data_IF_279908944109
#
_entry.id   IF_279908944109
#
_cell.length_a   1.000
_cell.length_b   1.000
_cell.length_c   1.000
_cell.angle_alpha   90.00
_cell.angle_beta   90.00
_cell.angle_gamma   90.00
#
_symmetry.space_group_name_H-M   'P 1'
#
loop_
_entity.id
_entity.type
_entity.pdbx_description
1 polymer ?
#
# COMPACT_ATOMS: atom_id res chain seq x y z
N UNK A 1 -12.71 1.51 -31.21
CA UNK A 1 -14.49 1.95 -31.48
C UNK A 1 -14.66 3.10 -30.99
N UNK A 2 -13.47 4.50 -29.91
CA UNK A 2 -14.23 5.69 -29.60
C UNK A 2 -13.50 6.75 -30.56
N UNK A 3 -13.50 6.51 -32.08
CA UNK A 3 -13.32 7.83 -32.96
C UNK A 3 -14.72 8.07 -33.55
N UNK A 4 -15.50 7.97 -33.16
CA UNK A 4 -17.28 8.15 -33.66
C UNK A 4 -17.33 9.22 -32.56
N UNK A 5 -16.87 9.82 -31.41
CA UNK A 5 -17.32 10.63 -30.27
C UNK A 5 -17.21 12.07 -30.97
N UNK A 6 -18.19 12.93 -31.06
CA UNK A 6 -18.29 14.13 -31.91
C UNK A 6 -17.28 15.35 -31.28
N UNK A 7 -17.20 16.21 -32.06
CA UNK A 7 -16.20 17.47 -31.46
C UNK A 7 -16.26 18.15 -30.41
N UNK A 8 -17.26 17.94 -29.59
CA UNK A 8 -18.28 18.68 -28.44
C UNK A 8 -17.45 17.63 -27.20
N UNK A 9 -17.59 16.36 -27.79
CA UNK A 9 -16.98 14.98 -26.50
C UNK A 9 -15.20 15.38 -26.27
N UNK A 10 -14.78 15.50 -27.59
CA UNK A 10 -13.02 15.96 -27.67
C UNK A 10 -13.16 16.53 -26.41
N UNK A 11 -13.72 17.39 -26.13
CA UNK A 11 -13.24 18.26 -25.53
C UNK A 11 -13.34 17.73 -23.78
N UNK A 12 -14.13 17.10 -23.83
CA UNK A 12 -14.51 15.87 -22.94
C UNK A 12 -13.80 15.54 -22.04
N UNK A 13 -12.69 14.84 -23.02
CA UNK A 13 -11.39 14.48 -23.01
C UNK A 13 -10.49 15.06 -23.22
N UNK A 14 -10.55 16.35 -23.22
CA UNK A 14 -8.61 17.34 -23.29
C UNK A 14 -8.60 17.61 -22.39
N UNK A 15 -9.66 17.47 -21.18
CA UNK A 15 -9.65 18.33 -19.91
C UNK A 15 -8.45 17.07 -19.55
N UNK A 16 -8.74 15.61 -19.38
CA UNK A 16 -8.35 14.96 -19.03
C UNK A 16 -6.61 14.77 -19.33
N UNK A 17 -6.54 15.18 -20.32
CA UNK A 17 -5.45 15.05 -21.50
C UNK A 17 -4.57 16.21 -20.78
N UNK A 18 -4.92 17.36 -20.37
CA UNK A 18 -4.03 19.00 -19.97
C UNK A 18 -3.58 18.87 -18.89
N UNK A 19 -4.79 17.76 -17.63
CA UNK A 19 -4.04 17.26 -16.40
C UNK A 19 -3.29 16.38 -16.68
N UNK A 20 -2.87 15.43 -17.71
CA UNK A 20 -1.79 14.33 -18.04
C UNK A 20 -0.54 15.67 -17.74
N UNK A 21 -0.95 16.21 -18.76
CA UNK A 21 0.38 17.51 -19.28
C UNK A 21 0.66 18.21 -17.79
N UNK A 22 -0.11 18.46 -16.91
CA UNK A 22 -0.11 18.76 -15.43
C UNK A 22 0.65 17.65 -14.52
N UNK A 23 0.35 16.81 -14.20
CA UNK A 23 0.65 15.47 -13.72
C UNK A 23 2.47 15.33 -14.35
N UNK A 24 2.95 15.51 -15.55
CA UNK A 24 4.19 14.67 -16.53
C UNK A 24 4.89 16.32 -15.87
N UNK A 25 4.57 17.57 -15.87
CA UNK A 25 4.87 18.88 -15.64
C UNK A 25 5.44 18.70 -14.37
N UNK A 26 4.72 18.41 -13.52
CA UNK A 26 4.61 18.88 -12.22
C UNK A 26 5.80 17.76 -11.27
N UNK A 27 5.91 16.55 -12.29
CA UNK A 27 6.21 15.49 -12.26
C UNK A 27 8.55 15.68 -12.11
N UNK A 28 8.35 16.66 -13.47
CA UNK A 28 9.73 16.64 -13.93
C UNK A 28 10.23 18.20 -13.75
N UNK A 29 9.36 18.95 -12.78
CA UNK A 29 9.78 19.89 -12.32
C UNK A 29 10.36 19.66 -10.68
N UNK A 30 9.32 18.50 -9.92
CA UNK A 30 9.70 18.68 -8.66
C UNK A 30 10.85 17.30 -8.65
N UNK A 31 12.38 17.80 -7.66
CA UNK A 31 13.70 16.99 -8.00
C UNK A 31 13.29 15.68 -6.77
N UNK A 32 12.56 15.89 -6.30
CA UNK A 32 12.30 14.43 -5.47
C UNK A 32 11.39 13.80 -5.90
N UNK A 33 11.89 12.66 -6.20
CA UNK A 33 11.17 11.65 -7.06
C UNK A 33 10.16 10.09 -5.95
N UNK A 34 8.73 10.98 -5.74
CA UNK A 34 8.46 9.84 -5.06
C UNK A 34 7.33 9.32 -5.74
N UNK A 35 7.91 7.93 -6.26
CA UNK A 35 7.13 6.90 -7.31
C UNK A 35 5.72 6.45 -6.47
N UNK A 36 5.55 6.67 -5.13
CA UNK A 36 4.55 5.99 -4.73
C UNK A 36 3.18 7.02 -4.28
N UNK A 37 4.09 7.71 -4.57
CA UNK A 37 3.14 9.36 -4.26
C UNK A 37 2.58 9.82 -6.11
N UNK A 38 3.21 9.46 -6.73
CA UNK A 38 2.71 9.43 -8.27
C UNK A 38 1.92 8.68 -8.42
N UNK A 39 1.81 7.26 -7.89
CA UNK A 39 1.05 5.90 -8.34
C UNK A 39 -0.76 6.55 -8.04
N UNK A 40 -0.11 7.00 -6.28
CA UNK A 40 -1.87 7.60 -5.68
C UNK A 40 -2.04 8.99 -6.38
N UNK A 41 -1.50 9.81 -6.72
CA UNK A 41 -1.88 11.01 -7.27
C UNK A 41 -2.80 10.74 -8.59
N UNK A 42 -2.18 9.41 -9.65
CA UNK A 42 -3.07 9.17 -10.83
C UNK A 42 -3.73 8.00 -10.71
N UNK A 43 -4.28 7.61 -9.58
CA UNK A 43 -5.26 6.75 -9.17
C UNK A 43 -6.38 7.64 -8.79
N UNK A 44 -5.95 8.95 -7.86
CA UNK A 44 -6.95 9.67 -7.54
C UNK A 44 -7.55 10.26 -8.83
N UNK A 45 -6.35 10.74 -9.63
CA UNK A 45 -7.28 11.33 -10.98
C UNK A 45 -7.82 10.30 -11.62
N UNK A 46 -7.51 9.33 -11.75
CA UNK A 46 -8.63 8.56 -12.73
C UNK A 46 -10.08 8.38 -11.97
N UNK A 47 -9.86 8.04 -10.64
CA UNK A 47 -11.15 8.20 -9.98
C UNK A 47 -11.99 8.68 -9.82
N UNK A 48 -11.09 10.19 -9.88
CA UNK A 48 -11.71 11.18 -9.97
C UNK A 48 -12.74 12.04 -11.30
N UNK A 49 -12.03 11.09 -12.51
CA UNK A 49 -12.55 11.27 -13.64
C UNK A 49 -13.77 10.58 -13.81
N UNK A 50 -13.87 9.30 -13.38
CA UNK A 50 -14.27 8.47 -13.95
C UNK A 50 -15.77 8.65 -12.96
N UNK A 51 -15.64 8.80 -11.66
CA UNK A 51 -16.98 9.73 -11.18
C UNK A 51 -17.79 10.87 -11.91
N UNK A 52 -16.88 11.84 -12.44
CA UNK A 52 -17.34 13.00 -12.98
C UNK A 52 -18.09 12.20 -14.45
N UNK A 53 -17.52 11.27 -15.35
CA UNK A 53 -18.05 10.72 -16.18
C UNK A 53 -19.30 10.17 -16.66
N UNK A 54 -19.43 9.23 -15.14
CA UNK A 54 -20.57 8.38 -14.64
C UNK A 54 -21.44 9.35 -13.89
N UNK A 55 -21.07 10.36 -12.77
CA UNK A 55 -22.40 10.60 -12.39
C UNK A 55 -22.68 12.40 -13.04
N UNK A 56 -21.73 12.60 -14.23
CA UNK A 56 -22.45 14.10 -14.99
C UNK A 56 -23.61 13.76 -15.82
N UNK A 57 -24.76 13.84 -15.69
CA UNK A 57 -26.35 13.59 -16.32
C UNK A 57 -25.84 14.36 -18.01
N UNK A 58 -25.46 15.05 -18.18
CA UNK A 58 -25.29 16.33 -19.17
C UNK A 58 -24.27 15.40 -20.64
N UNK A 59 -23.33 14.88 -19.84
CA UNK A 59 -22.52 13.83 -20.71
C UNK A 59 -23.72 12.44 -21.73
N UNK A 60 -24.60 12.31 -20.44
CA UNK A 60 -25.71 11.14 -21.48
C UNK A 60 -24.64 9.50 -21.49
N UNK A 61 -23.63 9.98 -20.88
CA UNK A 61 -22.27 8.75 -21.38
C UNK A 61 -22.60 7.21 -21.06
N UNK A 62 -23.66 6.96 -19.50
CA UNK A 62 -23.70 5.75 -18.81
C UNK A 62 -25.22 5.39 -20.05
N UNK A 63 -25.67 6.13 -20.46
CA UNK A 63 -27.55 6.16 -21.80
C UNK A 63 -26.51 5.59 -22.97
N UNK A 64 -25.62 6.20 -23.72
CA UNK A 64 -24.83 6.24 -24.39
C UNK A 64 -23.93 4.68 -24.54
N UNK A 65 -23.92 4.13 -23.68
CA UNK A 65 -22.66 2.97 -23.11
C UNK A 65 -24.04 1.86 -23.12
N UNK A 66 -25.22 1.70 -22.46
CA UNK A 66 -26.18 1.30 -22.28
C UNK A 66 -26.62 0.76 -23.93
N UNK A 67 -26.75 1.98 -24.76
CA UNK A 67 -27.36 1.68 -26.16
C UNK A 67 -26.07 0.57 -26.53
N UNK A 68 -25.28 1.25 -26.88
CA UNK A 68 -23.79 0.34 -27.51
C UNK A 68 -23.85 -1.48 -26.95
N UNK A 69 -24.48 -1.57 -26.23
CA UNK A 69 -24.14 -2.94 -25.27
C UNK A 69 -25.78 -3.76 -25.04
N UNK A 70 -26.39 -3.31 -25.94
CA UNK A 70 -28.09 -3.94 -25.62
C UNK A 70 -27.64 -5.07 -26.31
N UNK A 71 -26.70 -5.60 -27.25
CA UNK A 71 -26.63 -7.18 -27.21
C UNK A 71 -26.18 -8.23 -25.88
N UNK A 72 -25.63 -7.59 -24.74
CA UNK A 72 -25.45 -8.31 -23.86
C UNK A 72 -26.30 -7.85 -22.57
N UNK A 73 -26.79 -9.20 -21.36
CA UNK A 73 -27.87 -8.83 -20.55
C UNK A 73 -27.59 -8.30 -19.37
N UNK A 74 -26.03 -7.61 -19.29
CA UNK A 74 -25.11 -7.62 -18.01
C UNK A 74 -24.71 -6.19 -18.52
N UNK A 75 -24.84 -4.89 -19.22
CA UNK A 75 -23.78 -3.89 -19.09
C UNK A 75 -23.01 -3.59 -17.67
N UNK A 76 -21.76 -3.60 -17.67
CA UNK A 76 -20.94 -3.35 -16.94
C UNK A 76 -20.46 -1.90 -17.44
N UNK A 77 -21.35 -0.93 -16.88
CA UNK A 77 -20.94 0.83 -17.70
C UNK A 77 -19.36 0.96 -17.22
N UNK A 78 -19.51 0.57 -15.74
CA UNK A 78 -17.75 1.15 -14.62
C UNK A 78 -16.70 0.58 -15.20
N UNK A 79 -16.37 -0.70 -15.75
CA UNK A 79 -15.51 -1.62 -15.80
C UNK A 79 -15.46 -1.09 -17.70
N UNK A 80 -16.18 -0.74 -18.28
CA UNK A 80 -16.33 0.34 -19.82
C UNK A 80 -15.17 1.19 -19.56
N UNK A 81 -15.82 2.27 -18.62
CA UNK A 81 -15.69 3.27 -18.21
C UNK A 81 -13.66 3.29 -17.66
N UNK A 82 -13.63 2.58 -16.55
CA UNK A 82 -12.26 2.21 -16.54
C UNK A 82 -11.01 1.62 -17.47
N UNK A 83 -11.41 0.65 -18.34
CA UNK A 83 -10.84 0.37 -19.82
C UNK A 83 -10.51 1.44 -20.70
N UNK A 84 -11.56 2.53 -20.53
CA UNK A 84 -11.44 3.71 -21.85
C UNK A 84 -10.16 4.47 -20.91
N UNK A 85 -9.73 4.78 -19.59
CA UNK A 85 -9.87 5.30 -18.54
C UNK A 85 -7.58 4.75 -18.92
N UNK A 86 -7.97 3.87 -18.84
CA UNK A 86 -6.66 2.77 -18.68
C UNK A 86 -5.94 2.94 -20.17
N UNK A 87 -7.02 3.15 -21.47
CA UNK A 87 -6.30 3.07 -22.28
C UNK A 87 -5.74 4.39 -22.98
N UNK A 88 -6.99 5.59 -22.18
CA UNK A 88 -6.43 6.61 -22.85
C UNK A 88 -5.52 7.58 -21.99
N UNK A 89 -5.28 6.77 -20.71
CA UNK A 89 -4.43 8.03 -19.71
C UNK A 89 -3.31 7.19 -19.10
N UNK A 90 -3.68 5.77 -18.86
CA UNK A 90 -2.69 4.64 -18.08
C UNK A 90 -1.80 4.34 -18.92
N UNK A 91 -2.31 4.03 -20.49
CA UNK A 91 -1.22 3.51 -21.20
C UNK A 91 -0.09 4.22 -21.43
N UNK A 92 -0.23 6.03 -21.98
CA UNK A 92 1.02 6.70 -22.56
C UNK A 92 1.60 6.90 -21.03
N UNK A 93 0.88 6.99 -19.90
CA UNK A 93 1.33 7.13 -18.83
C UNK A 93 2.56 6.24 -17.95
N UNK A 94 1.62 4.44 -18.72
CA UNK A 94 2.85 3.52 -18.09
C UNK A 94 4.26 3.48 -17.56
N UNK A 95 5.05 3.76 -18.93
CA UNK A 95 6.24 4.05 -19.69
C UNK A 95 7.61 5.02 -18.33
N UNK A 96 6.44 6.01 -17.91
CA UNK A 96 6.98 6.92 -17.18
C UNK A 96 6.85 6.13 -16.10
N UNK A 97 5.70 6.41 -15.43
CA UNK A 97 5.38 5.80 -14.01
C UNK A 97 6.38 4.35 -13.47
N UNK A 98 6.57 3.37 -14.55
CA UNK A 98 7.24 2.28 -14.42
C UNK A 98 9.02 2.76 -14.45
N UNK A 99 9.24 3.71 -15.43
CA UNK A 99 10.46 4.34 -15.09
C UNK A 99 10.84 4.71 -14.09
N UNK A 100 9.67 5.85 -12.82
CA UNK A 100 10.52 6.04 -12.23
C UNK A 100 10.70 5.45 -11.00
N UNK A 101 9.64 3.94 -10.83
CA UNK A 101 9.45 3.49 -9.84
C UNK A 101 11.32 2.37 -9.98
N UNK A 102 11.37 1.82 -11.17
CA UNK A 102 12.57 1.26 -11.16
C UNK A 102 13.40 2.07 -11.13
N UNK A 103 13.84 3.73 -11.57
CA UNK A 103 14.87 4.32 -10.75
C UNK A 103 14.71 4.27 -9.25
N UNK A 104 13.61 4.54 -8.35
CA UNK A 104 13.75 4.59 -7.16
C UNK A 104 14.28 3.23 -6.54
N UNK A 105 14.10 2.24 -7.06
CA UNK A 105 14.43 0.78 -6.68
C UNK A 105 16.02 0.67 -6.84
N UNK A 106 16.29 1.23 -7.73
CA UNK A 106 17.86 1.05 -8.18
C UNK A 106 18.85 1.85 -7.11
N UNK A 107 18.01 3.05 -6.84
CA UNK A 107 18.89 4.28 -5.92
C UNK A 107 18.85 3.76 -4.69
N UNK A 108 17.81 3.10 -3.85
CA UNK A 108 17.38 2.53 -2.51
C UNK A 108 18.42 1.70 -2.38
N UNK A 109 19.12 0.97 -3.77
CA UNK A 109 19.45 -0.86 -3.79
C UNK A 109 18.56 -1.99 -3.71
N UNK A 110 17.25 -1.73 -3.44
CA UNK A 110 16.39 -2.42 -3.03
C UNK A 110 16.15 -3.79 -4.55
N UNK A 111 16.58 -3.16 -5.90
CA UNK A 111 16.35 -4.06 -6.92
C UNK A 111 17.74 -5.06 -6.93
N UNK A 112 18.85 -4.53 -6.74
CA UNK A 112 20.03 -5.08 -6.06
C UNK A 112 20.09 -6.41 -5.33
N UNK A 113 19.30 -5.95 -4.39
CA UNK A 113 19.48 -6.79 -2.94
C UNK A 113 18.53 -8.02 -2.76
N UNK A 114 17.63 -7.63 -4.12
CA UNK A 114 16.47 -8.56 -4.28
C UNK A 114 16.67 -9.40 -5.28
N UNK A 115 17.79 -9.45 -6.40
CA UNK A 115 18.97 -9.94 -7.03
C UNK A 115 19.45 -11.53 -6.18
N UNK A 116 20.05 -10.18 -5.45
CA UNK A 116 21.07 -11.38 -4.61
C UNK A 116 20.81 -11.93 -3.73
N UNK A 117 19.34 -11.77 -3.09
CA UNK A 117 18.70 -12.28 -2.14
C UNK A 117 17.89 -13.53 -3.16
N UNK A 118 17.42 -13.67 -3.87
CA UNK A 118 17.38 -14.71 -4.89
C UNK A 118 18.40 -15.55 -5.24
N UNK A 119 19.04 -15.07 -5.45
CA UNK A 119 20.85 -16.05 -6.00
C UNK A 119 21.14 -16.39 -4.56
N UNK A 120 20.75 -16.56 -3.70
CA UNK A 120 21.35 -17.30 -2.12
C UNK A 120 20.04 -17.96 -1.86
N UNK A 121 18.51 -17.52 -2.37
CA UNK A 121 17.40 -18.06 -1.75
C UNK A 121 17.78 -19.50 -2.57
N UNK A 122 18.11 -19.22 -3.82
CA UNK A 122 18.15 -20.80 -5.03
C UNK A 122 18.95 -21.46 -4.17
N UNK A 123 20.12 -21.32 -3.37
CA UNK A 123 20.74 -22.44 -2.93
C UNK A 123 20.22 -23.20 -1.64
N UNK A 124 19.22 -22.92 -1.28
CA UNK A 124 18.10 -22.97 -0.11
C UNK A 124 17.38 -24.81 -0.32
N UNK A 125 17.77 -25.25 0.87
CA UNK A 125 16.66 -26.72 0.58
C UNK A 125 15.00 -26.11 1.02
N UNK A 126 14.46 -27.25 0.13
CA UNK A 126 12.66 -26.50 0.48
C UNK A 126 12.36 -26.23 1.83
N UNK A 127 12.88 -27.21 2.96
CA UNK A 127 12.86 -26.67 4.08
C UNK A 127 13.24 -25.68 4.51
N UNK A 128 14.51 -24.98 4.22
CA UNK A 128 14.79 -23.85 5.15
C UNK A 128 13.74 -22.51 4.32
N UNK A 129 13.36 -22.63 3.07
CA UNK A 129 12.22 -22.22 2.82
C UNK A 129 10.91 -22.03 3.30
N UNK A 130 10.63 -23.19 3.68
CA UNK A 130 9.54 -23.09 5.02
C UNK A 130 8.76 -24.02 4.12
N UNK A 131 9.13 -25.07 2.91
CA UNK A 131 8.03 -25.79 2.81
C UNK A 131 8.30 -27.37 3.45
N UNK A 132 7.20 -27.61 3.91
CA UNK A 132 7.24 -29.15 5.06
C UNK A 132 7.44 -29.75 3.67
N UNK A 133 8.18 -31.10 4.39
CA UNK A 133 8.67 -32.26 3.68
C UNK A 133 6.93 -33.21 3.07
N UNK A 134 6.11 -32.87 3.66
CA UNK A 134 4.69 -33.81 2.71
C UNK A 134 4.01 -32.83 1.64
N UNK A 135 4.39 -31.77 1.09
CA UNK A 135 3.98 -30.17 0.35
C UNK A 135 5.65 -30.58 -0.66
N UNK A 136 5.20 -31.11 -1.63
CA UNK A 136 5.71 -31.27 -3.26
C UNK A 136 5.89 -29.91 -3.73
N UNK A 137 6.77 -28.85 -3.76
CA UNK A 137 7.17 -28.15 -5.03
C UNK A 137 6.69 -28.07 -6.03
N UNK A 138 6.38 -26.82 -6.84
CA UNK A 138 6.13 -27.06 -8.36
C UNK A 138 7.44 -27.27 -9.18
N UNK A 139 7.19 -28.46 -9.98
CA UNK A 139 7.88 -29.26 -11.31
C UNK A 139 8.54 -28.31 -12.13
N UNK A 140 9.37 -28.41 -13.18
CA UNK A 140 10.18 -27.46 -14.00
C UNK A 140 8.89 -26.91 -14.99
N UNK A 141 7.67 -27.73 -15.09
CA UNK A 141 6.69 -27.64 -16.31
C UNK A 141 5.84 -26.25 -15.28
N UNK A 142 5.37 -26.22 -14.46
CA UNK A 142 4.25 -25.51 -13.63
C UNK A 142 5.35 -24.22 -13.31
N UNK A 143 6.54 -24.04 -13.01
CA UNK A 143 7.37 -23.25 -13.09
C UNK A 143 7.33 -22.66 -14.12
N UNK A 144 7.50 -23.10 -15.62
CA UNK A 144 8.01 -22.38 -17.17
C UNK A 144 6.25 -21.54 -16.63
N UNK A 145 5.26 -21.96 -16.55
CA UNK A 145 4.28 -20.89 -16.20
C UNK A 145 3.74 -20.56 -15.81
N UNK A 146 4.38 -20.33 -14.65
CA UNK A 146 4.24 -19.32 -13.61
C UNK A 146 5.36 -17.86 -14.36
N UNK A 147 6.35 -18.60 -14.82
CA UNK A 147 7.43 -17.55 -15.32
C UNK A 147 6.47 -16.53 -16.39
N UNK A 148 5.70 -17.65 -17.01
CA UNK A 148 4.88 -16.75 -17.94
C UNK A 148 3.87 -15.77 -17.57
N UNK A 149 3.25 -16.22 -16.37
CA UNK A 149 2.32 -15.24 -16.16
C UNK A 149 3.07 -13.85 -15.40
N UNK A 150 4.19 -14.07 -14.41
CA UNK A 150 4.93 -13.44 -14.00
C UNK A 150 5.94 -12.38 -14.99
N UNK A 151 6.21 -12.85 -16.54
CA UNK A 151 6.17 -11.91 -17.44
C UNK A 151 5.27 -10.86 -18.10
N UNK A 152 4.15 -11.71 -18.12
CA UNK A 152 2.74 -10.84 -18.64
C UNK A 152 2.37 -9.95 -17.68
N UNK A 153 2.64 -10.52 -16.09
CA UNK A 153 2.39 -9.64 -15.49
C UNK A 153 2.93 -8.12 -15.34
N UNK A 154 4.69 -8.27 -15.98
CA UNK A 154 5.69 -6.89 -15.75
C UNK A 154 5.06 -6.25 -17.53
N UNK A 155 4.60 -7.19 -18.46
CA UNK A 155 4.56 -5.99 -19.82
C UNK A 155 3.10 -5.62 -19.46
N UNK A 156 1.87 -5.97 -18.87
CA UNK A 156 0.59 -5.27 -18.51
C UNK A 156 1.01 -4.05 -17.90
N UNK A 157 -0.45 -2.94 -18.58
CA UNK A 157 -0.02 -1.29 -18.04
C UNK A 157 -1.44 -1.42 -16.57
N UNK A 158 -2.21 -1.83 -17.48
CA UNK A 158 -3.74 -2.25 -16.28
C UNK A 158 -3.68 -2.62 -15.40
N UNK A 159 -4.07 -1.82 -13.90
CA UNK A 159 -3.28 -2.44 -12.40
C UNK A 159 -4.30 -3.62 -12.45
N UNK A 160 -5.46 -3.99 -13.01
CA UNK A 160 -6.44 -4.86 -12.82
C UNK A 160 -6.13 -6.14 -13.93
N UNK A 161 -5.90 -6.06 -14.94
CA UNK A 161 -4.92 -7.39 -16.03
C UNK A 161 -3.48 -7.92 -15.14
N UNK A 162 -2.65 -6.74 -14.79
CA UNK A 162 -1.87 -7.48 -13.72
C UNK A 162 -1.99 -8.06 -12.78
N UNK A 163 -3.16 -7.85 -11.81
CA UNK A 163 -4.03 -8.20 -11.02
C UNK A 163 -4.26 -9.99 -11.39
N UNK A 164 -5.10 -10.07 -12.13
CA UNK A 164 -5.37 -11.33 -13.14
C UNK A 164 -4.49 -12.22 -13.50
N UNK A 165 -2.96 -11.64 -13.76
CA UNK A 165 -2.06 -12.79 -13.71
C UNK A 165 -1.29 -13.09 -12.93
N UNK A 166 -1.16 -12.36 -11.79
CA UNK A 166 -0.49 -12.47 -10.02
C UNK A 166 -2.02 -13.69 -9.83
N UNK A 167 -3.23 -13.51 -10.19
CA UNK A 167 -4.14 -14.77 -9.69
C UNK A 167 -3.84 -16.18 -10.37
N UNK A 168 -3.59 -15.99 -11.43
CA UNK A 168 -3.34 -17.06 -12.86
C UNK A 168 -1.88 -17.77 -12.12
N UNK A 169 -1.25 -16.69 -11.71
CA UNK A 169 0.44 -17.24 -11.31
C UNK A 169 0.19 -18.34 -9.94
N UNK A 170 -0.97 -17.87 -9.12
CA UNK A 170 -1.40 -18.08 -8.14
C UNK A 170 -1.80 -19.34 -8.25
N UNK A 171 -2.94 -19.53 -9.08
CA UNK A 171 -3.59 -21.03 -9.62
C UNK A 171 -2.97 -21.89 -10.06
N UNK A 172 -2.22 -21.45 -10.55
CA UNK A 172 -0.99 -22.20 -11.02
C UNK A 172 -0.19 -22.98 -9.91
N UNK A 173 0.39 -22.29 -8.93
CA UNK A 173 1.27 -23.03 -8.08
C UNK A 173 -0.18 -23.65 -7.13
N UNK A 174 -0.71 -23.67 -6.92
CA UNK A 174 -2.53 -24.56 -6.39
C UNK A 174 -2.26 -25.89 -7.11
N UNK A 175 -2.57 -25.26 -8.33
CA UNK A 175 -2.80 -26.90 -9.84
C UNK A 175 -1.07 -27.77 -9.31
N UNK A 176 -0.21 -26.98 -8.98
CA UNK A 176 1.12 -27.79 -9.49
C UNK A 176 1.34 -29.10 -8.17
N UNK A 177 0.76 -28.62 -6.94
CA UNK A 177 0.51 -29.65 -5.46
C UNK A 177 -0.57 -30.24 -5.47
N UNK A 178 -1.86 -29.91 -6.50
CA UNK A 178 -3.03 -31.02 -6.44
C UNK A 178 -2.55 -32.26 -7.13
N UNK A 179 -2.29 -33.29 -7.05
CA UNK A 179 -2.13 -34.57 -7.42
C UNK A 179 -3.14 -35.54 -7.35
N UNK A 180 -4.28 -34.77 -7.19
CA UNK A 180 -5.83 -35.56 -6.90
C UNK A 180 -5.93 -35.99 -5.76
N UNK A 181 -4.73 -35.87 -5.09
CA UNK A 181 -4.60 -36.24 -2.66
C UNK A 181 -5.61 -34.90 -2.62
N UNK A 182 -6.51 -35.13 -1.89
CA UNK A 182 -7.22 -34.10 -1.28
C UNK A 182 -7.06 -33.20 -0.06
N UNK A 183 -5.97 -33.37 -0.34
CA UNK A 183 -5.18 -32.02 0.91
C UNK A 183 -4.97 -30.82 0.58
N UNK A 184 -6.20 -29.84 1.72
CA UNK A 184 -6.45 -28.50 1.65
C UNK A 184 -5.28 -27.80 1.95
N UNK A 185 -4.53 -27.26 0.98
CA UNK A 185 -3.59 -26.40 1.63
C UNK A 185 -3.77 -25.32 2.75
N UNK A 186 -3.03 -24.77 3.61
CA UNK A 186 -3.46 -23.80 4.57
C UNK A 186 -2.76 -22.78 3.78
N UNK A 187 -3.17 -21.31 4.25
CA UNK A 187 -2.36 -19.98 4.14
C UNK A 187 -0.45 -20.32 4.73
N UNK A 188 -0.42 -20.82 5.59
CA UNK A 188 0.45 -21.39 6.08
C UNK A 188 1.76 -22.28 5.33
N UNK A 189 1.24 -23.00 4.06
CA UNK A 189 2.14 -23.88 2.90
C UNK A 189 1.93 -22.91 2.21
N UNK A 190 1.06 -22.15 1.42
CA UNK A 190 1.18 -21.23 0.26
C UNK A 190 2.60 -20.45 0.01
N UNK A 191 2.59 -19.28 1.05
CA UNK A 191 3.45 -18.77 0.91
C UNK A 191 5.35 -19.02 0.96
N UNK A 192 5.37 -19.99 1.12
CA UNK A 192 6.80 -21.14 1.38
C UNK A 192 6.61 -21.03 -0.17
N UNK A 193 5.97 -21.52 -0.73
CA UNK A 193 5.72 -21.84 -2.26
C UNK A 193 5.57 -20.51 -3.20
N UNK A 194 5.18 -19.28 -3.00
CA UNK A 194 5.14 -18.30 -3.63
C UNK A 194 6.28 -18.03 -3.66
N UNK A 195 7.27 -18.09 -2.33
CA UNK A 195 8.65 -18.16 -2.29
C UNK A 195 9.44 -18.38 -3.05
N UNK A 196 9.10 -19.69 -3.06
CA UNK A 196 10.09 -20.92 -4.13
C UNK A 196 9.91 -20.32 -5.20
N UNK A 197 8.75 -19.87 -5.99
CA UNK A 197 7.96 -19.72 -7.37
C UNK A 197 8.75 -18.55 -7.57
N UNK A 198 8.81 -17.03 -6.67
CA UNK A 198 9.29 -16.25 -7.35
C UNK A 198 10.80 -15.97 -7.26
N UNK A 199 11.66 -17.11 -6.32
CA UNK A 199 13.03 -17.58 -6.44
C UNK A 199 13.60 -18.02 -7.56
N UNK A 200 13.05 -19.29 -8.12
CA UNK A 200 13.21 -20.37 -9.01
C UNK A 200 12.52 -19.85 -10.58
N UNK A 201 12.03 -18.80 -10.46
CA UNK A 201 11.46 -18.02 -11.56
C UNK A 201 12.53 -17.00 -12.14
N UNK A 202 13.02 -16.62 -11.15
CA UNK A 202 13.94 -15.27 -11.46
C UNK A 202 13.19 -13.57 -11.62
N UNK A 203 11.81 -13.99 -10.57
CA UNK A 203 10.99 -12.69 -10.79
C UNK A 203 11.44 -11.52 -9.30
N UNK A 204 12.51 -10.62 -10.03
CA UNK A 204 13.31 -9.80 -9.22
C UNK A 204 12.70 -8.78 -9.02
N UNK A 205 11.25 -8.24 -10.65
CA UNK A 205 10.53 -7.15 -9.98
C UNK A 205 9.05 -7.36 -9.58
N UNK A 206 9.08 -8.08 -8.46
CA UNK A 206 7.97 -9.36 -7.65
C UNK A 206 7.53 -7.51 -6.57
N UNK A 207 8.65 -7.02 -6.37
CA UNK A 207 7.93 -6.06 -5.06
C UNK A 207 7.55 -4.39 -6.32
N UNK A 208 8.38 -4.15 -7.53
CA UNK A 208 7.80 -2.93 -8.07
C UNK A 208 6.28 -3.56 -8.51
N UNK A 209 6.27 -4.36 -8.87
CA UNK A 209 4.75 -4.49 -9.44
C UNK A 209 4.02 -4.70 -8.45
N UNK A 210 3.87 -5.28 -7.25
CA UNK A 210 3.01 -5.41 -5.94
C UNK A 210 2.82 -3.76 -6.05
N UNK A 211 4.08 -3.01 -5.89
CA UNK A 211 3.92 -1.73 -5.72
C UNK A 211 2.66 -0.84 -6.65
N UNK A 212 2.84 -1.33 -7.70
CA UNK A 212 1.89 -0.66 -9.12
C UNK A 212 0.53 -1.32 -8.72
N UNK A 213 0.20 -2.27 -8.91
CA UNK A 213 -0.98 -2.94 -8.32
C UNK A 213 -1.67 -2.08 -7.08
N UNK A 214 -1.00 -2.26 -6.36
CA UNK A 214 -1.62 -1.64 -4.98
C UNK A 214 -1.97 -0.27 -5.14
N UNK A 215 -0.64 0.78 -5.51
CA UNK A 215 -0.54 2.26 -5.59
C UNK A 215 -1.78 2.85 -6.66
N UNK A 216 -1.99 1.93 -8.24
CA UNK A 216 -3.29 2.25 -8.92
C UNK A 216 -4.40 1.77 -9.17
N UNK A 217 -4.57 0.76 -8.86
CA UNK A 217 -5.84 -0.08 -8.50
C UNK A 217 -6.62 0.40 -7.39
N UNK A 218 -8.00 0.18 -8.39
CA UNK A 218 -9.00 0.41 -7.01
C UNK A 218 -9.32 0.08 -5.87
N UNK A 219 -9.04 0.67 -4.91
CA UNK A 219 -9.11 -0.13 -3.59
C UNK A 219 -10.59 -1.23 -2.96
N UNK A 220 -11.80 -1.04 -4.12
CA UNK A 220 -12.74 -1.47 -3.85
C UNK A 220 -12.35 -3.15 -4.67
N UNK A 221 -11.66 -3.17 -5.75
CA UNK A 221 -11.10 -4.14 -6.43
C UNK A 221 -10.18 -5.29 -5.34
N UNK A 222 -9.46 -4.39 -4.50
CA UNK A 222 -8.40 -5.32 -3.37
C UNK A 222 -9.34 -6.01 -2.28
N UNK A 223 -10.53 -5.67 -2.16
CA UNK A 223 -11.64 -6.80 -1.05
C UNK A 223 -11.48 -8.24 -1.70
N UNK A 224 -11.25 -9.36 -0.76
CA UNK A 224 -11.27 -10.46 -1.03
C UNK A 224 -9.18 -10.77 -1.51
N UNK A 225 -9.85 -11.95 -2.35
CA UNK A 225 -8.99 -12.66 -2.87
C UNK A 225 -8.04 -11.69 -3.67
N UNK A 226 -8.09 -10.84 -3.97
CA UNK A 226 -7.11 -10.24 -5.05
C UNK A 226 -6.57 -9.77 -4.07
N UNK A 227 -7.01 -8.78 -3.19
CA UNK A 227 -6.11 -8.40 -1.64
C UNK A 227 -5.43 -9.16 -1.13
N UNK A 228 -5.27 -9.94 -0.94
CA UNK A 228 -5.03 -11.73 0.02
C UNK A 228 -3.52 -11.77 -0.64
N UNK A 229 -3.91 -11.96 -2.03
CA UNK A 229 -2.87 -12.50 -2.62
C UNK A 229 -1.64 -11.34 -3.11
N UNK A 230 -2.13 -10.31 -3.69
CA UNK A 230 -1.76 -8.97 -3.19
C UNK A 230 -0.27 -8.86 -2.25
N UNK A 231 -1.42 -8.90 -0.67
CA UNK A 231 -0.19 -9.35 0.21
C UNK A 231 0.48 -10.09 0.60
N UNK A 232 0.21 -11.43 -0.43
CA UNK A 232 0.89 -12.25 0.11
C UNK A 232 2.41 -12.27 -0.66
N UNK A 233 2.15 -11.54 -1.61
CA UNK A 233 3.10 -11.58 -2.85
C UNK A 233 3.96 -10.35 -2.04
N UNK A 234 3.65 -9.57 -1.50
CA UNK A 234 4.55 -8.30 -0.77
C UNK A 234 5.04 -8.72 0.04
N UNK A 235 4.50 -10.22 1.36
CA UNK A 235 4.96 -10.48 2.07
C UNK A 235 6.36 -11.52 1.99
N UNK A 236 6.02 -12.79 0.46
CA UNK A 236 6.87 -13.74 -0.24
C UNK A 236 8.60 -12.56 -0.80
N UNK A 237 7.92 -11.24 -1.06
CA UNK A 237 9.41 -10.68 -1.43
C UNK A 237 9.96 -10.02 0.22
N UNK A 238 9.46 -10.15 1.05
CA UNK A 238 10.32 -9.83 2.70
C UNK A 238 10.42 -10.92 2.83
N UNK A 239 10.23 -11.44 2.97
CA UNK A 239 10.64 -13.34 3.17
C UNK A 239 12.03 -13.61 2.39
N UNK A 240 11.50 -13.09 1.22
CA UNK A 240 13.10 -13.25 -0.05
C UNK A 240 14.67 -12.15 0.39
N UNK A 241 14.12 -11.32 1.14
CA UNK A 241 14.74 -10.37 1.66
C UNK A 241 15.62 -10.47 3.02
N UNK A 242 14.53 -10.93 3.74
CA UNK A 242 15.26 -11.68 5.23
C UNK A 242 16.14 -13.02 4.82
N UNK A 243 16.18 -13.73 3.65
CA UNK A 243 17.58 -14.01 3.35
C UNK A 243 18.76 -14.19 3.26
N UNK A 244 18.57 -12.60 3.12
CA UNK A 244 19.87 -11.75 2.80
C UNK A 244 20.51 -11.03 4.50
N UNK A 245 19.63 -10.79 5.17
CA UNK A 245 19.95 -10.30 6.36
C UNK A 245 19.85 -11.60 7.55
N UNK A 246 21.57 -12.03 7.60
CA UNK A 246 21.88 -13.23 8.71
C UNK A 246 21.11 -13.14 10.06
N UNK A 247 20.60 -14.74 9.73
CA UNK A 247 20.22 -15.30 11.06
C UNK A 247 19.85 -14.72 12.31
N UNK A 248 18.80 -14.45 12.44
CA UNK A 248 18.46 -13.93 13.72
C UNK A 248 16.66 -14.31 13.73
N UNK A 249 16.36 -15.90 13.11
CA UNK A 249 14.76 -16.27 13.27
C UNK A 249 14.28 -15.42 11.90
N UNK A 250 13.27 -16.43 11.72
CA UNK A 250 12.65 -15.85 10.00
C UNK A 250 11.27 -15.28 10.80
N UNK A 251 11.37 -13.91 10.73
CA UNK A 251 10.38 -13.28 11.31
C UNK A 251 9.12 -13.88 11.20
N UNK A 252 8.32 -13.63 12.17
CA UNK A 252 7.12 -14.44 12.28
C UNK A 252 5.77 -13.92 11.80
N UNK A 253 4.95 -13.95 11.21
CA UNK A 253 3.67 -13.82 10.39
C UNK A 253 2.81 -12.83 11.17
N UNK A 254 3.36 -12.61 12.33
CA UNK A 254 2.60 -11.21 13.50
C UNK A 254 3.92 -10.03 12.97
N UNK A 255 4.92 -10.53 12.84
CA UNK A 255 6.50 -9.07 12.67
C UNK A 255 5.87 -8.88 10.82
N UNK A 256 5.88 -9.32 9.98
CA UNK A 256 5.15 -9.03 9.05
C UNK A 256 3.97 -8.31 8.46
N UNK A 257 3.15 -8.58 9.71
CA UNK A 257 1.76 -7.39 9.62
C UNK A 257 2.12 -6.10 10.14
N UNK A 258 3.71 -5.68 10.49
CA UNK A 258 3.67 -4.47 11.40
C UNK A 258 4.50 -3.33 9.70
N UNK A 259 5.13 -4.31 9.07
CA UNK A 259 5.72 -4.05 7.61
C UNK A 259 4.76 -3.97 6.66
N UNK A 260 4.13 -4.96 6.16
CA UNK A 260 3.26 -5.14 5.16
C UNK A 260 1.93 -4.44 4.81
N UNK A 261 1.81 -3.16 6.03
CA UNK A 261 0.76 -2.21 6.12
C UNK A 261 0.94 -1.04 6.27
N UNK A 262 1.96 -0.65 4.86
CA UNK A 262 2.33 0.88 4.10
C UNK A 262 1.49 1.83 4.83
N UNK A 263 0.05 1.29 5.02
CA UNK A 263 -1.11 2.37 4.79
C UNK A 263 -1.69 1.94 6.51
N UNK A 264 -1.32 1.51 7.38
CA UNK A 264 -1.84 1.40 8.57
C UNK A 264 -0.96 1.61 10.02
N UNK A 265 -1.21 2.59 10.09
CA UNK A 265 -0.89 3.17 11.61
C UNK A 265 -1.14 2.88 12.70
N UNK A 266 -0.72 1.93 13.64
CA UNK A 266 -1.25 2.11 15.16
C UNK A 266 -1.70 3.06 15.68
N UNK A 267 -2.20 3.69 16.30
CA UNK A 267 -2.14 4.97 16.80
C UNK A 267 -3.09 4.83 18.33
N UNK A 268 -2.40 5.24 19.55
CA UNK A 268 -3.09 5.07 20.85
C UNK A 268 -3.93 6.04 21.26
N UNK A 269 -5.09 5.45 21.67
CA UNK A 269 -6.28 7.18 21.71
C UNK A 269 -6.52 6.51 23.23
N UNK A 270 -6.75 7.97 24.00
CA UNK A 270 -7.17 7.65 25.41
C UNK A 270 -9.27 6.98 25.25
N UNK A 271 -9.28 6.11 25.76
CA UNK A 271 -10.32 5.16 25.87
C UNK A 271 -11.20 6.03 26.39
N UNK A 272 -11.49 7.16 26.98
CA UNK A 272 -12.82 8.38 26.94
C UNK A 272 -13.11 8.75 26.10
N UNK A 273 -12.48 8.65 24.38
CA UNK A 273 -12.90 9.37 23.39
C UNK A 273 -13.67 8.07 22.67
N UNK A 274 -13.02 6.88 22.84
CA UNK A 274 -13.81 5.58 22.32
C UNK A 274 -15.59 5.57 23.23
N UNK A 275 -15.83 5.95 24.07
CA UNK A 275 -17.38 5.63 24.83
C UNK A 275 -18.02 6.29 23.82
N UNK A 276 -17.96 7.37 23.04
CA UNK A 276 -19.10 7.97 22.11
C UNK A 276 -19.09 7.19 20.46
N UNK A 277 -18.80 5.78 20.29
CA UNK A 277 -18.72 5.33 19.31
C UNK A 277 -20.21 4.08 19.42
N UNK A 278 -20.70 4.25 20.67
CA UNK A 278 -21.75 3.24 20.56
C UNK A 278 -22.79 3.85 21.67
N UNK A 279 -23.59 4.32 21.25
CA UNK A 279 -24.62 4.84 22.32
C UNK A 279 -25.97 4.36 22.86
N UNK A 280 -25.37 2.43 22.98
CA UNK A 280 -26.02 1.62 23.18
C UNK A 280 -25.48 0.58 24.12
N UNK A 281 -23.83 0.76 24.47
CA UNK A 281 -23.94 0.31 25.30
C UNK A 281 -23.37 1.21 27.12
N UNK A 282 -24.38 0.87 28.01
CA UNK A 282 -23.48 1.72 29.23
C UNK A 282 -22.30 0.97 29.71
N UNK A 283 -21.26 1.26 28.87
CA UNK A 283 -20.13 0.87 29.69
C UNK A 283 -19.25 1.65 30.73
N UNK A 284 -19.07 1.31 31.71
CA UNK A 284 -18.76 2.28 32.63
C UNK A 284 -17.55 3.27 31.69
N UNK A 285 -17.13 4.58 32.40
CA UNK A 285 -16.53 5.39 31.88
C UNK A 285 -15.34 4.94 32.33
N UNK A 286 -14.22 4.41 30.73
CA UNK A 286 -12.81 4.16 31.57
C UNK A 286 -11.66 4.99 31.97
N UNK A 287 -11.05 4.93 33.03
CA UNK A 287 -10.23 5.75 33.71
C UNK A 287 -9.31 6.42 32.61
N UNK A 288 -9.12 7.71 33.21
CA UNK A 288 -8.53 8.55 32.44
C UNK A 288 -7.26 8.18 31.86
N UNK A 289 -6.74 7.64 31.98
CA UNK A 289 -4.84 7.18 31.59
C UNK A 289 -5.07 5.54 30.95
N UNK A 290 -6.20 5.35 30.62
CA UNK A 290 -6.68 4.02 29.50
C UNK A 290 -6.36 4.75 28.17
N UNK A 291 -5.28 3.97 27.67
CA UNK A 291 -4.73 4.11 26.40
C UNK A 291 -5.22 3.17 25.03
N UNK A 292 -5.99 3.12 24.28
CA UNK A 292 -6.49 2.08 23.52
C UNK A 292 -5.74 2.06 21.97
N UNK A 293 -5.04 0.92 21.73
CA UNK A 293 -4.45 0.86 20.21
C UNK A 293 -5.82 0.80 19.26
N UNK A 294 -5.64 1.34 18.30
CA UNK A 294 -6.33 1.62 17.24
C UNK A 294 -5.73 1.63 16.06
N UNK A 295 -5.99 1.06 15.21
CA UNK A 295 -5.19 0.63 13.49
C UNK A 295 -5.66 1.44 12.73
N UNK A 296 -5.49 2.75 12.35
CA UNK A 296 -6.04 3.70 11.66
C UNK A 296 -5.39 3.40 9.91
N UNK A 297 -6.00 3.65 9.25
CA UNK A 297 -5.81 3.74 7.87
C UNK A 297 -4.75 5.10 7.49
N UNK A 298 -3.88 5.32 7.30
CA UNK A 298 -2.77 6.45 7.17
C UNK A 298 -2.03 6.40 5.40
N UNK A 299 -2.73 7.12 4.69
CA UNK A 299 -1.77 6.83 3.51
C UNK A 299 -0.39 7.71 3.94
N UNK A 300 0.85 7.29 2.96
CA UNK A 300 2.06 7.94 2.67
C UNK A 300 2.22 9.19 3.02
N UNK A 301 1.08 10.19 1.87
CA UNK A 301 1.26 11.96 1.82
C UNK A 301 0.14 12.33 3.11
N UNK A 302 -0.30 11.46 4.04
CA UNK A 302 -1.22 11.87 4.98
C UNK A 302 -0.25 12.42 5.87
N UNK A 303 -0.41 14.19 5.80
CA UNK A 303 0.59 15.00 7.54
C UNK A 303 -0.52 14.98 8.64
N UNK A 304 0.55 15.14 9.54
CA UNK A 304 -0.17 14.62 10.97
C UNK A 304 -1.07 15.57 11.14
N UNK A 305 -1.61 16.96 10.75
CA UNK A 305 -2.50 18.25 10.78
C UNK A 305 -4.10 17.26 10.18
N UNK A 306 -3.66 16.76 9.24
CA UNK A 306 -5.15 16.03 8.28
C UNK A 306 -5.54 14.79 9.01
N UNK A 307 -4.16 14.17 10.08
CA UNK A 307 -4.48 12.64 10.73
C UNK A 307 -5.31 13.30 12.00
N UNK A 308 -4.97 13.98 12.37
CA UNK A 308 -5.23 14.58 13.92
C UNK A 308 -7.00 14.89 13.67
N UNK A 309 -7.11 15.91 12.47
CA UNK A 309 -8.47 16.14 11.99
C UNK A 309 -9.83 14.47 12.13
N UNK A 310 -8.76 13.94 11.53
CA UNK A 310 -9.24 12.66 10.91
C UNK A 310 -10.19 11.66 12.20
N UNK A 311 -9.38 11.66 13.19
CA UNK A 311 -9.27 11.22 14.73
C UNK A 311 -10.08 11.60 15.13
N UNK A 312 -10.10 13.16 15.24
CA UNK A 312 -11.26 14.32 15.85
C UNK A 312 -12.62 13.95 15.70
N UNK A 313 -12.66 14.37 14.23
CA UNK A 313 -13.99 13.61 13.49
C UNK A 313 -14.55 12.10 14.19
N UNK A 314 -13.69 11.30 13.37
CA UNK A 314 -14.17 9.92 13.99
C UNK A 314 -14.32 9.75 15.66
N UNK A 315 -13.92 10.50 16.30
CA UNK A 315 -14.13 10.03 17.79
C UNK A 315 -15.11 11.51 18.30
N UNK A 316 -15.26 12.19 17.56
CA UNK A 316 -16.04 13.42 17.95
C UNK A 316 -15.50 13.92 19.35
N UNK A 317 -14.24 14.85 19.06
CA UNK A 317 -13.39 14.95 20.20
C UNK A 317 -13.48 16.35 20.53
N UNK A 318 -13.69 17.12 21.70
CA UNK A 318 -13.99 18.67 22.18
C UNK A 318 -12.43 19.06 22.58
N UNK A 319 -12.49 20.48 21.59
CA UNK A 319 -11.14 20.84 21.56
C UNK A 319 -10.11 20.52 21.03
N UNK A 320 -9.94 20.35 19.29
CA UNK A 320 -9.61 19.62 18.49
C UNK A 320 -7.62 20.61 18.91
N UNK A 321 -7.70 21.47 18.57
CA UNK A 321 -6.40 22.35 18.90
C UNK A 321 -5.98 22.47 20.08
N UNK A 322 -6.13 21.02 21.41
CA UNK A 322 -5.32 20.93 22.52
C UNK A 322 -4.70 19.85 22.46
N UNK A 323 -4.91 19.03 21.31
CA UNK A 323 -3.94 17.67 20.97
C UNK A 323 -3.72 17.89 19.66
N UNK A 324 -2.39 16.49 19.91
CA UNK A 324 -1.20 16.35 18.78
C UNK A 324 -1.08 15.14 18.60
N UNK A 325 -0.63 14.62 17.26
CA UNK A 325 0.17 13.47 17.55
C UNK A 325 1.43 13.32 17.76
N UNK A 326 2.00 12.41 18.77
CA UNK A 326 3.25 12.15 19.24
C UNK A 326 4.14 10.30 18.74
N UNK A 327 4.73 10.53 18.42
CA UNK A 327 5.45 9.38 18.51
C UNK A 327 6.31 9.50 19.92
N UNK A 328 5.86 8.20 20.78
CA UNK A 328 6.29 7.90 21.92
C UNK A 328 7.50 6.33 21.73
N UNK A 329 8.83 6.88 21.93
CA UNK A 329 9.87 6.22 21.83
C UNK A 329 10.85 5.85 22.90
N UNK A 330 10.94 4.97 23.69
CA UNK A 330 11.77 4.63 25.07
C UNK A 330 11.33 5.35 26.36
N UNK A 331 10.11 5.85 26.05
CA UNK A 331 9.31 6.34 27.48
C UNK A 331 9.13 7.84 27.05
N UNK A 332 10.15 8.93 25.82
CA UNK A 332 9.78 9.94 25.86
C UNK A 332 8.55 10.34 24.08
N UNK A 333 7.65 11.20 24.82
CA UNK A 333 6.89 11.25 23.82
C UNK A 333 7.33 12.81 22.98
N UNK A 334 7.73 12.58 21.63
CA UNK A 334 8.18 13.29 20.80
C UNK A 334 6.87 14.32 19.69
N UNK A 335 6.12 15.28 20.01
CA UNK A 335 4.76 15.66 19.27
C UNK A 335 5.13 16.11 17.72
N UNK A 336 4.55 15.37 16.46
CA UNK A 336 4.63 15.66 15.51
C UNK A 336 4.58 17.27 14.74
N UNK A 337 5.18 17.75 14.32
CA UNK A 337 4.70 18.68 13.54
C UNK A 337 3.46 18.20 12.26
N UNK A 338 2.55 19.62 12.29
CA UNK A 338 1.55 19.74 11.28
C UNK A 338 1.94 19.22 10.10
N UNK A 339 3.06 19.35 9.59
CA UNK A 339 3.50 18.84 8.02
C UNK A 339 4.05 17.54 8.07
N UNK A 340 4.39 16.84 8.97
CA UNK A 340 4.97 15.61 8.96
C UNK A 340 4.25 14.45 8.53
N UNK A 341 4.96 13.43 8.17
CA UNK A 341 4.03 12.37 7.48
C UNK A 341 4.11 11.07 8.29
N UNK A 342 3.21 10.80 9.36
CA UNK A 342 3.30 10.11 9.89
C UNK A 342 3.74 8.55 9.73
N UNK A 343 3.43 8.08 8.28
CA UNK A 343 4.06 6.84 7.93
C UNK A 343 5.40 7.15 7.13
N UNK A 344 6.17 8.53 6.94
CA UNK A 344 7.72 8.22 6.66
C UNK A 344 8.02 8.33 8.17
N UNK A 345 7.98 9.38 9.08
CA UNK A 345 8.16 8.88 10.33
C UNK A 345 8.39 7.29 11.08
N UNK A 346 7.36 6.45 10.61
CA UNK A 346 7.45 5.33 10.84
C UNK A 346 8.34 4.45 10.11
N UNK A 347 8.67 4.59 9.04
CA UNK A 347 9.33 4.31 8.12
C UNK A 347 11.10 4.85 8.54
N UNK A 348 11.12 5.87 9.05
CA UNK A 348 12.63 6.50 9.41
C UNK A 348 12.79 5.31 10.85
N UNK A 349 11.81 5.25 11.82
CA UNK A 349 12.30 4.91 12.74
C UNK A 349 12.42 3.15 12.85
N UNK A 350 11.69 2.93 11.95
CA UNK A 350 12.07 1.46 11.54
C UNK A 350 13.63 1.23 10.96
N UNK A 351 14.06 2.05 10.71
CA UNK A 351 15.31 1.64 10.38
C UNK A 351 16.76 1.87 11.30
N UNK A 352 15.81 2.66 12.37
CA UNK A 352 16.81 2.91 13.68
C UNK A 352 16.11 2.15 14.61
N UNK A 353 14.93 1.64 15.43
CA UNK A 353 14.56 0.80 16.71
C UNK A 353 13.44 -0.19 15.83
N UNK A 354 13.44 -1.06 16.35
CA UNK A 354 12.38 -2.61 16.63
C UNK A 354 11.24 -1.64 16.96
N UNK A 355 10.42 -2.32 15.83
CA UNK A 355 8.81 -2.26 15.76
C UNK A 355 8.17 -2.06 16.87
N UNK A 356 8.54 -2.35 18.29
CA UNK A 356 7.94 -2.51 19.42
C UNK A 356 8.85 -1.62 20.43
N UNK A 357 9.69 -0.77 19.51
CA UNK A 357 10.59 0.20 20.30
C UNK A 357 9.59 1.60 20.36
N UNK A 358 8.83 1.51 19.77
CA UNK A 358 7.98 2.93 19.53
C UNK A 358 6.47 3.01 19.36
N UNK A 359 5.77 3.96 19.31
CA UNK A 359 4.73 3.62 18.76
C UNK A 359 3.72 5.02 18.21
N UNK A 360 2.84 5.16 17.98
CA UNK A 360 2.33 6.81 17.69
C UNK A 360 1.27 6.66 18.98
N UNK A 361 0.58 7.98 19.70
CA UNK A 361 -0.32 8.48 20.47
C UNK A 361 -0.96 9.33 19.95
N UNK A 362 -2.16 9.44 20.46
CA UNK A 362 -2.56 11.01 20.23
C UNK A 362 -3.34 11.49 21.42
N UNK A 363 -2.42 12.62 22.06
CA UNK A 363 -2.53 13.24 23.56
C UNK A 363 -2.31 14.62 23.48
N UNK A 364 -2.85 15.15 24.55
CA UNK A 364 -3.05 16.54 24.90
C UNK A 364 -1.31 16.99 24.83
N UNK A 365 -1.27 18.40 23.80
CA UNK A 365 -0.26 19.41 24.06
C UNK A 365 0.27 19.62 25.55
N UNK A 366 1.47 19.35 25.71
CA UNK A 366 2.01 19.71 26.83
C UNK A 366 2.48 21.48 26.73
N UNK A 367 2.03 22.33 27.60
CA UNK A 367 2.33 23.12 27.31
C UNK A 367 3.70 23.24 28.62
N UNK A 368 4.86 23.20 28.42
CA UNK A 368 6.00 24.10 28.54
C UNK A 368 5.85 24.75 29.76
N UNK A 369 6.06 24.74 31.37
CA UNK A 369 5.83 25.98 31.89
C UNK A 369 7.34 26.75 32.01
N UNK A 370 6.96 28.50 31.63
CA UNK A 370 7.98 29.04 31.60
C UNK A 370 8.46 28.85 33.05
N UNK A 371 9.60 27.90 33.94
CA UNK A 371 10.19 28.47 35.03
C UNK A 371 11.33 29.67 34.77
N UNK A 372 10.71 30.63 34.78
CA UNK A 372 11.96 31.75 34.27
C UNK A 372 12.95 31.27 35.65
N UNK A 373 14.44 31.80 35.11
CA UNK A 373 15.65 31.96 35.42
C UNK A 373 15.99 32.89 36.97
N UNK A 374 15.76 31.79 37.60
CA UNK A 374 16.74 32.26 39.05
C UNK A 374 18.17 32.68 38.49
N UNK A 375 18.31 33.92 38.64
CA UNK A 375 19.51 34.25 38.79
C UNK A 375 20.32 33.91 39.89
N UNK A 376 21.16 33.17 39.64
CA UNK A 376 22.22 32.94 40.84
C UNK A 376 23.81 33.86 40.36
N UNK A 377 23.90 34.11 41.13
CA UNK A 377 25.02 35.50 41.54
C UNK A 377 25.91 34.38 41.84
N UNK A 378 27.24 34.35 41.07
CA UNK A 378 28.33 33.97 41.42
C UNK A 378 29.34 34.87 41.36
N UNK A 379 29.85 35.20 42.89
CA UNK A 379 31.28 36.29 42.73
C UNK A 379 32.49 35.03 42.28
N UNK A 380 32.95 35.83 41.67
CA UNK A 380 34.47 35.57 41.18
C UNK A 380 35.47 36.31 41.67
N UNK A 381 36.32 35.63 42.57
CA UNK A 381 37.76 36.43 43.32
C UNK A 381 38.56 36.97 42.85
N UNK A 382 39.28 37.87 42.89
CA UNK A 382 40.61 38.90 42.58
C UNK A 382 40.01 39.79 41.24
#
# INVERSE_FOLDING_TARGET
RLKCLGKSQCMAFSIPVYDYYAILYSYRKNKEQRPLVLLHDVRSFLTDIKRYLISNPHLGLVKKIQKIVNYSSTVDVEGAVDDALDKLVLYPLHSLIYKCLVIDYTRSGQLKDLEEAIALAKTKTNQELGIRDTVVPPDAESLSLIKGHFAQLQRTYSPYFKLKELLAAVTKIYQSIDDGSSKAIGADDFLPLLVYSIVHCDFVAADIEAQYIDGLLDPALLVGEGGYYLTTLISAVQVVFSMKRKETSLPSISDLQVVVNNWHLMVGINATFLGNEDSNKRLKKPDDDVVLHKTLHVPPAMTARNLCHMITRKFNIEAPDDYCLHVVANGIAHPLEPNECPQLVKMDLLTQFSATAFYFSYQQIKKEDNVSSQTGENILPE
#
